data_IF_173887139437
#
_entry.id   IF_173887139437
#
_cell.length_a   1.000
_cell.length_b   1.000
_cell.length_c   1.000
_cell.angle_alpha   90.00
_cell.angle_beta   90.00
_cell.angle_gamma   90.00
#
_symmetry.space_group_name_H-M   'P 1'
#
loop_
_entity.id
_entity.type
_entity.pdbx_description
1 polymer ?
#
# COMPACT_ATOMS: atom_id res chain seq x y z
N UNK A 1 -6.02 -1.18 30.12
CA UNK A 1 -5.90 -0.85 28.97
C UNK A 1 -5.13 -0.33 28.25
N UNK A 2 -4.43 -0.68 26.86
CA UNK A 2 -3.32 -0.42 25.86
C UNK A 2 -3.91 0.46 24.90
N UNK A 3 -4.23 1.27 25.00
CA UNK A 3 -4.77 2.14 24.26
C UNK A 3 -3.44 2.87 22.99
N UNK A 4 -3.79 2.39 21.27
CA UNK A 4 -3.06 2.35 20.78
C UNK A 4 -3.28 3.70 20.65
N UNK A 5 -2.69 4.85 20.05
CA UNK A 5 -2.96 6.01 19.20
C UNK A 5 -3.21 6.10 17.84
N UNK A 6 -4.60 6.25 17.49
CA UNK A 6 -4.83 6.29 16.20
C UNK A 6 -3.66 6.68 14.90
N UNK A 7 -3.73 6.20 14.15
CA UNK A 7 -2.49 6.69 12.85
C UNK A 7 -2.85 7.98 12.36
N UNK A 8 -1.50 8.55 12.36
CA UNK A 8 -1.72 10.30 11.79
C UNK A 8 -2.87 10.14 10.49
N UNK A 9 -3.66 11.57 10.37
CA UNK A 9 -4.53 11.75 9.35
C UNK A 9 -4.05 11.68 8.07
N UNK A 10 -2.75 12.14 7.79
CA UNK A 10 -2.50 11.93 6.53
C UNK A 10 -2.49 10.76 6.03
N UNK A 11 -1.52 9.84 6.91
CA UNK A 11 -1.50 8.75 6.52
C UNK A 11 -2.91 7.46 6.12
N UNK A 12 -3.74 8.22 6.98
CA UNK A 12 -5.40 7.37 6.84
C UNK A 12 -5.83 7.89 5.56
N UNK A 13 -5.61 9.54 4.88
CA UNK A 13 -5.95 9.89 3.78
C UNK A 13 -5.31 8.94 2.59
N UNK A 14 -4.13 8.67 2.45
CA UNK A 14 -3.35 8.34 1.63
C UNK A 14 -3.91 6.47 1.49
N UNK A 15 -4.45 6.03 2.51
CA UNK A 15 -5.05 4.50 2.31
C UNK A 15 -6.41 4.66 2.06
N UNK A 16 -7.02 5.61 1.90
CA UNK A 16 -9.04 5.97 1.47
C UNK A 16 -9.08 6.56 0.71
N UNK A 17 -9.61 5.81 -0.71
CA UNK A 17 -10.19 6.59 -1.92
C UNK A 17 -11.10 7.03 -1.49
N UNK A 18 -11.18 8.54 -2.11
CA UNK A 18 -12.60 8.72 -1.94
C UNK A 18 -13.67 8.66 -3.08
N UNK A 19 -13.22 6.85 -4.15
CA UNK A 19 -13.98 6.65 -4.91
C UNK A 19 -15.49 6.74 -4.75
N UNK A 20 -16.38 7.07 -5.54
CA UNK A 20 -17.63 6.80 -5.44
C UNK A 20 -18.61 6.04 -6.72
N UNK A 21 -17.38 5.27 -7.56
CA UNK A 21 -17.83 4.26 -8.33
C UNK A 21 -16.45 3.47 -8.09
N UNK A 22 -16.25 2.71 -8.88
CA UNK A 22 -14.92 1.41 -8.40
C UNK A 22 -13.76 1.70 -8.65
N UNK A 23 -12.87 1.21 -7.99
CA UNK A 23 -11.34 1.79 -7.82
C UNK A 23 -10.38 1.31 -9.31
N UNK A 24 -10.93 1.43 -10.35
CA UNK A 24 -10.26 2.20 -11.42
C UNK A 24 -9.51 3.03 -11.98
N UNK A 25 -8.80 3.94 -12.72
CA UNK A 25 -7.61 4.38 -13.48
C UNK A 25 -7.33 5.71 -12.60
N UNK A 26 -8.80 5.95 -11.98
CA UNK A 26 -8.94 7.00 -11.12
C UNK A 26 -9.34 7.19 -9.53
N UNK A 27 -8.74 6.29 -9.61
CA UNK A 27 -8.66 6.32 -7.74
C UNK A 27 -7.71 6.38 -7.33
N UNK A 28 -7.21 7.13 -6.29
CA UNK A 28 -6.30 8.03 -5.30
C UNK A 28 -5.12 6.67 -5.20
N UNK A 29 -5.99 5.51 -4.56
CA UNK A 29 -4.63 4.76 -4.20
C UNK A 29 -4.03 4.40 -5.04
N UNK A 30 -4.50 3.60 -6.35
CA UNK A 30 -4.30 3.34 -7.45
C UNK A 30 -2.89 4.19 -8.11
N UNK A 31 -3.72 5.65 -8.07
CA UNK A 31 -2.67 6.55 -8.67
C UNK A 31 -1.45 6.85 -7.31
N UNK A 32 -1.61 6.28 -6.81
CA UNK A 32 -0.05 6.49 -5.28
C UNK A 32 0.44 5.08 -5.29
N UNK A 33 0.24 3.74 -6.20
CA UNK A 33 0.61 3.05 -6.91
C UNK A 33 0.40 2.25 -4.85
N UNK A 34 -0.66 2.11 -4.47
CA UNK A 34 -1.59 1.56 -3.22
C UNK A 34 -2.87 1.09 -4.17
N UNK A 35 -2.41 -0.50 -3.13
CA UNK A 35 -3.85 -0.96 -2.81
C UNK A 35 -4.99 -0.89 -1.64
N UNK A 36 -6.42 -0.63 -2.02
CA UNK A 36 -6.87 -0.14 -1.38
C UNK A 36 -7.36 -0.56 -0.50
N UNK A 37 -6.99 -0.29 1.20
CA UNK A 37 -7.28 -0.79 2.33
C UNK A 37 -8.97 -1.01 2.66
N UNK A 38 -9.43 -1.84 3.67
CA UNK A 38 -10.68 -1.71 3.93
C UNK A 38 -11.77 -0.17 4.38
N UNK A 39 -10.31 0.76 4.83
CA UNK A 39 -11.41 1.72 5.07
C UNK A 39 -11.58 2.73 3.44
N UNK A 40 -11.49 2.65 1.93
CA UNK A 40 -11.92 3.06 0.94
C UNK A 40 -13.80 2.87 0.92
N UNK A 41 -14.04 4.07 1.05
CA UNK A 41 -15.14 4.33 1.09
C UNK A 41 -16.43 3.87 0.33
N UNK A 42 -16.21 3.28 -1.00
CA UNK A 42 -16.58 3.11 -2.26
C UNK A 42 -16.86 1.10 -1.76
N UNK A 43 -15.96 0.56 -1.77
CA UNK A 43 -15.67 -0.74 -1.41
C UNK A 43 -15.57 -1.55 -0.34
N UNK A 44 -15.12 -0.92 0.61
CA UNK A 44 -15.36 -1.40 2.31
C UNK A 44 -14.27 -2.36 2.47
N UNK A 45 -13.54 -2.20 1.75
CA UNK A 45 -12.38 -3.79 1.52
C UNK A 45 -12.83 -5.06 1.34
N UNK A 46 -14.41 -5.27 -0.08
CA UNK A 46 -14.70 -6.09 -0.46
C UNK A 46 -15.37 -6.70 -1.87
N UNK A 47 -15.57 -5.35 -2.49
CA UNK A 47 -16.45 -5.37 -3.68
C UNK A 47 -15.05 -4.68 -4.52
N UNK A 48 -13.64 -4.37 -4.05
CA UNK A 48 -12.66 -3.43 -4.74
C UNK A 48 -12.15 -4.00 -5.43
N UNK A 49 -11.91 -3.60 -7.10
CA UNK A 49 -11.52 -4.40 -7.99
C UNK A 49 -9.13 -4.35 -7.79
N UNK A 50 -9.35 -3.00 -6.98
CA UNK A 50 -7.80 -2.74 -6.70
C UNK A 50 -7.80 -3.32 -4.84
N UNK A 51 -8.12 -4.11 -4.25
CA UNK A 51 -8.20 -5.35 -2.79
C UNK A 51 -6.57 -5.47 -3.03
N UNK A 52 -5.52 -5.57 -1.63
CA UNK A 52 -4.94 -6.37 -1.71
C UNK A 52 -5.33 -8.13 -2.21
N UNK A 53 -4.36 -8.85 -2.71
CA UNK A 53 -4.21 -9.97 -2.90
C UNK A 53 -4.36 -10.96 -1.51
N UNK A 54 -5.28 -11.38 -1.51
CA UNK A 54 -5.60 -12.24 0.46
C UNK A 54 -4.78 -13.70 -0.24
N UNK A 55 -3.94 -14.69 0.68
CA UNK A 55 -3.63 -15.10 0.61
C UNK A 55 -4.23 -15.57 1.66
N UNK A 56 -5.40 -16.93 1.06
CA UNK A 56 -6.16 -17.53 2.12
C UNK A 56 -4.66 -19.27 2.32
N UNK A 57 -4.50 -19.05 3.69
CA UNK A 57 -3.42 -20.26 4.14
C UNK A 57 -4.56 -21.04 5.15
N UNK A 58 -4.28 -22.27 4.79
CA UNK A 58 -4.77 -23.11 5.74
C UNK A 58 -4.17 -23.38 6.82
N UNK A 59 -4.37 -23.33 8.13
CA UNK A 59 -4.17 -23.33 9.21
C UNK A 59 -4.22 -24.98 9.76
N UNK A 60 -3.03 -25.69 10.11
CA UNK A 60 -3.55 -27.20 10.42
C UNK A 60 -4.06 -26.82 11.67
N UNK A 61 -5.03 -28.51 12.13
CA UNK A 61 -5.40 -27.98 13.13
C UNK A 61 -4.11 -27.94 14.25
N UNK A 62 -4.32 -27.08 15.31
CA UNK A 62 -2.94 -26.98 16.44
C UNK A 62 -2.06 -26.41 16.22
N UNK A 63 -2.58 -25.32 15.01
CA UNK A 63 -1.21 -24.33 15.17
C UNK A 63 -2.02 -22.99 14.44
N UNK A 64 -1.20 -22.25 15.28
CA UNK A 64 -1.77 -20.63 15.38
C UNK A 64 -1.21 -19.79 14.56
N UNK A 65 -2.54 -18.63 14.41
CA UNK A 65 -1.39 -17.54 13.71
C UNK A 65 -0.54 -16.95 13.46
N UNK A 66 0.15 -16.71 14.59
CA UNK A 66 1.31 -16.79 14.82
C UNK A 66 2.42 -17.88 14.37
N UNK A 67 2.20 -18.62 13.89
CA UNK A 67 2.97 -19.80 13.55
C UNK A 67 3.40 -19.65 12.08
N UNK A 68 2.13 -18.96 11.37
CA UNK A 68 2.38 -18.94 10.04
C UNK A 68 3.32 -17.16 10.01
N UNK A 69 4.40 -18.02 9.53
CA UNK A 69 5.57 -16.99 8.89
C UNK A 69 4.63 -16.08 7.36
N UNK A 70 4.12 -14.73 7.66
CA UNK A 70 3.78 -14.27 6.48
C UNK A 70 4.87 -13.46 6.03
N UNK A 71 5.55 -13.64 4.94
CA UNK A 71 6.35 -12.96 3.98
C UNK A 71 5.77 -11.57 3.79
N UNK A 72 5.75 -10.41 4.46
CA UNK A 72 5.33 -9.06 4.28
C UNK A 72 6.01 -8.39 2.68
N UNK A 73 5.02 -8.74 2.21
CA UNK A 73 5.09 -8.94 0.52
C UNK A 73 4.95 -7.29 -0.19
N UNK A 74 5.44 -6.30 0.95
CA UNK A 74 5.68 -5.19 0.42
C UNK A 74 6.54 -5.26 -0.93
N UNK A 75 6.35 -4.53 -1.49
CA UNK A 75 6.72 -4.18 -2.77
C UNK A 75 7.43 -2.86 -2.39
N UNK A 76 8.03 -2.58 -1.84
CA UNK A 76 9.13 -1.63 -1.72
C UNK A 76 9.64 -1.17 -3.33
N UNK A 77 8.85 -0.58 -3.42
CA UNK A 77 9.83 0.04 -5.05
C UNK A 77 10.80 0.05 -4.69
N UNK A 78 11.89 -0.27 -5.10
CA UNK A 78 13.56 0.67 -4.79
C UNK A 78 13.48 1.79 -5.36
N UNK A 79 13.12 2.39 -4.63
CA UNK A 79 13.77 3.68 -4.80
C UNK A 79 15.48 3.81 -5.31
N UNK A 80 16.21 3.80 -6.30
CA UNK A 80 16.99 3.80 -6.67
C UNK A 80 18.11 5.07 -5.99
N UNK A 81 18.67 5.10 -5.40
CA UNK A 81 19.55 6.06 -4.78
C UNK A 81 20.81 5.96 -5.82
N UNK A 82 20.44 6.79 -6.73
CA UNK A 82 21.13 7.91 -7.31
C UNK A 82 21.41 8.45 -7.25
N UNK A 83 23.21 8.35 -6.63
CA UNK A 83 23.45 9.96 -6.00
C UNK A 83 24.57 10.22 -7.37
N UNK A 84 23.93 11.58 -7.81
CA UNK A 84 24.86 12.34 -8.37
C UNK A 84 25.70 11.94 -9.33
N UNK A 85 25.79 12.48 -10.16
CA UNK A 85 26.79 12.84 -11.16
C UNK A 85 26.25 14.18 -12.35
N UNK A 86 26.68 15.56 -11.64
CA UNK A 86 26.71 16.67 -11.94
C UNK A 86 26.86 16.91 -13.38
N UNK A 87 26.26 17.72 -14.03
CA UNK A 87 26.46 18.00 -15.24
C UNK A 87 27.80 19.15 -15.21
N UNK A 88 28.93 18.47 -15.36
CA UNK A 88 30.35 19.58 -16.26
C UNK A 88 29.80 20.09 -17.24
N UNK A 89 30.55 21.50 -17.23
CA UNK A 89 29.44 22.44 -18.07
C UNK A 89 30.66 22.37 -19.05
N UNK A 90 30.86 21.87 -20.48
CA UNK A 90 31.54 22.13 -21.30
C UNK A 90 31.23 23.87 -21.93
N UNK A 91 31.73 24.64 -21.61
CA UNK A 91 31.90 25.99 -22.23
C UNK A 91 33.13 25.41 -23.61
N UNK A 92 33.07 25.63 -24.73
CA UNK A 92 34.07 26.00 -25.98
C UNK A 92 34.31 27.22 -26.27
N UNK A 93 35.26 27.87 -26.91
CA UNK A 93 35.76 28.93 -26.73
C UNK A 93 35.15 29.46 -28.18
#
# INVERSE_FOLDING_TARGET
MMTRYAAPQPLLQMISCGCTKGCGDTCSCRKAGLKCSSVCKYCYGASCDNIPDVAVVEIPEGKDLSDVEMEDNLLVQDVGDDSSSSPDGDIPP
#
